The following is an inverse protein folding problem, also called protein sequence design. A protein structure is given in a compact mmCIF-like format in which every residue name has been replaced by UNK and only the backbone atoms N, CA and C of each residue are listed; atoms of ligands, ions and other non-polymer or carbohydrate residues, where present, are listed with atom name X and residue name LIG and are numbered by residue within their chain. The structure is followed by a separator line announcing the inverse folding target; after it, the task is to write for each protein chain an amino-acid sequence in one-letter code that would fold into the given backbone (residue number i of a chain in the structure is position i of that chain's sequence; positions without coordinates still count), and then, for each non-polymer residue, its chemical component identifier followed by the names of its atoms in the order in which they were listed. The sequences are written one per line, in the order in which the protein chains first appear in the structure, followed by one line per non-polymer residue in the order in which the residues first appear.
data_IF_246044314099
#
_entry.id   IF_246044314099
#
_cell.length_a   1.000
_cell.length_b   1.000
_cell.length_c   1.000
_cell.angle_alpha   90.00
_cell.angle_beta   90.00
_cell.angle_gamma   90.00
#
_symmetry.space_group_name_H-M   'P 1'
#
loop_
_entity.id
_entity.type
_entity.pdbx_description
1 polymer ?
#
# COMPACT_ATOMS: atom_id res chain seq x y z
N UNK A 1 -18.34 22.32 -19.28
CA UNK A 1 -17.85 23.91 -20.21
C UNK A 1 -16.09 23.78 -20.07
N UNK A 2 -15.35 23.02 -19.01
CA UNK A 2 -13.59 23.08 -19.23
C UNK A 2 -13.28 21.70 -20.15
N UNK A 3 -14.57 20.55 -20.09
CA UNK A 3 -14.02 19.32 -21.24
C UNK A 3 -13.35 17.94 -20.00
N UNK A 4 -13.83 18.54 -19.01
CA UNK A 4 -12.91 17.39 -18.16
C UNK A 4 -14.38 16.21 -17.21
N UNK A 5 -15.28 16.79 -17.55
CA UNK A 5 -16.60 16.20 -17.54
C UNK A 5 -17.00 15.95 -18.73
N UNK A 6 -17.68 14.96 -19.16
CA UNK A 6 -19.05 15.00 -20.04
C UNK A 6 -20.50 14.97 -19.43
N UNK A 7 -21.14 15.51 -19.63
CA UNK A 7 -22.93 15.11 -19.41
C UNK A 7 -23.62 14.50 -20.18
N UNK A 8 -24.51 13.46 -19.83
CA UNK A 8 -25.40 13.02 -20.80
C UNK A 8 -26.45 14.02 -20.91
N UNK A 9 -26.67 14.33 -21.69
CA UNK A 9 -27.79 15.09 -21.75
C UNK A 9 -29.54 14.56 -21.69
N UNK A 10 -29.72 13.36 -21.99
CA UNK A 10 -30.58 12.77 -21.55
C UNK A 10 -31.20 12.46 -19.89
N UNK A 11 -30.14 12.24 -19.46
CA UNK A 11 -30.03 11.15 -17.65
C UNK A 11 -29.06 12.33 -16.93
N UNK A 12 -28.96 13.19 -17.40
CA UNK A 12 -27.48 13.82 -16.51
C UNK A 12 -26.95 13.61 -15.92
N UNK A 13 -26.24 12.19 -16.12
CA UNK A 13 -25.23 11.19 -15.57
C UNK A 13 -24.07 11.47 -16.08
N UNK A 14 -22.97 12.14 -14.86
CA UNK A 14 -21.82 12.35 -15.84
C UNK A 14 -20.79 11.38 -15.96
N UNK A 15 -19.81 11.68 -16.94
CA UNK A 15 -18.77 10.44 -17.37
C UNK A 15 -17.32 11.05 -17.47
N UNK A 16 -16.35 10.98 -18.03
CA UNK A 16 -14.56 11.44 -17.95
C UNK A 16 -14.63 12.39 -19.60
N UNK A 17 -15.06 12.77 -19.52
CA UNK A 17 -14.72 14.03 -20.68
C UNK A 17 -13.57 14.10 -21.63
N UNK A 18 -13.41 14.29 -22.26
CA UNK A 18 -12.03 13.96 -23.61
C UNK A 18 -10.95 14.35 -23.08
N UNK A 19 -10.83 15.64 -22.36
CA UNK A 19 -10.05 16.10 -21.78
C UNK A 19 -9.17 15.32 -21.05
N UNK A 20 -10.15 15.03 -19.79
CA UNK A 20 -9.44 14.00 -18.65
C UNK A 20 -8.82 12.91 -19.77
N UNK A 21 -9.76 12.27 -20.46
CA UNK A 21 -8.72 10.89 -21.17
C UNK A 21 -7.23 11.56 -21.90
N UNK A 22 -7.22 12.63 -22.78
CA UNK A 22 -6.19 13.15 -23.06
C UNK A 22 -5.47 13.43 -22.11
N UNK A 23 -5.56 14.00 -21.09
CA UNK A 23 -4.54 13.87 -19.67
C UNK A 23 -4.08 12.71 -19.15
N UNK A 24 -5.12 11.77 -19.27
CA UNK A 24 -4.38 10.18 -18.26
C UNK A 24 -3.64 9.71 -19.81
N UNK A 25 -3.84 9.91 -21.04
CA UNK A 25 -3.23 9.55 -21.67
C UNK A 25 -1.31 9.87 -22.13
N UNK A 26 -1.77 11.59 -21.37
CA UNK A 26 -0.26 12.33 -21.78
C UNK A 26 0.22 12.26 -20.36
N UNK A 27 -0.05 11.66 -19.39
CA UNK A 27 0.46 11.92 -17.81
C UNK A 27 1.39 10.49 -18.57
N UNK A 28 2.68 10.97 -17.76
CA UNK A 28 3.90 9.72 -18.39
C UNK A 28 4.15 8.88 -17.07
N UNK A 29 3.13 9.25 -16.13
CA UNK A 29 3.14 7.87 -15.15
C UNK A 29 3.05 6.73 -15.80
N UNK A 30 3.91 5.96 -14.96
CA UNK A 30 4.40 4.61 -15.52
C UNK A 30 2.91 3.95 -14.84
N UNK A 31 1.94 3.86 -15.21
CA UNK A 31 0.59 3.19 -14.86
C UNK A 31 0.87 2.12 -13.85
N UNK A 32 0.90 2.53 -12.44
CA UNK A 32 1.20 1.94 -11.36
C UNK A 32 0.12 0.80 -11.10
N UNK A 33 -1.35 1.32 -11.87
CA UNK A 33 -2.13 0.33 -11.91
C UNK A 33 -2.02 -1.16 -12.79
N UNK A 34 -1.09 -0.82 -13.48
CA UNK A 34 -0.99 -1.68 -14.59
C UNK A 34 0.28 -2.41 -14.27
N UNK A 35 1.23 -1.98 -14.13
CA UNK A 35 2.46 -2.77 -13.23
C UNK A 35 2.04 -3.82 -12.02
N UNK A 36 1.38 -3.06 -11.15
CA UNK A 36 0.61 -4.05 -10.10
C UNK A 36 -0.53 -4.94 -10.62
N UNK A 37 -1.08 -4.79 -11.46
CA UNK A 37 -1.86 -6.27 -11.49
C UNK A 37 -1.59 -7.70 -11.83
N UNK A 38 -0.86 -8.29 -12.36
CA UNK A 38 0.03 -9.00 -11.56
C UNK A 38 0.68 -9.58 -10.36
N UNK A 39 1.22 -9.05 -10.13
CA UNK A 39 1.50 -9.32 -8.70
C UNK A 39 0.96 -9.11 -7.42
N UNK A 40 -0.46 -8.01 -7.64
CA UNK A 40 -1.52 -7.88 -7.04
C UNK A 40 -2.02 -9.88 -6.96
N UNK A 41 -2.37 -10.05 -8.41
CA UNK A 41 -3.35 -11.75 -9.00
C UNK A 41 -2.47 -12.51 -7.71
N UNK A 42 -1.15 -12.79 -8.04
CA UNK A 42 -0.39 -13.53 -7.68
C UNK A 42 -0.27 -13.94 -6.50
N UNK A 43 -0.19 -12.53 -5.56
CA UNK A 43 0.02 -12.38 -4.07
C UNK A 43 -2.00 -12.97 -3.55
N UNK A 44 -3.04 -12.64 -4.00
CA UNK A 44 -3.93 -12.93 -3.77
C UNK A 44 -4.31 -14.23 -4.11
N UNK A 45 -3.65 -15.33 -4.74
CA UNK A 45 -3.63 -16.11 -5.19
C UNK A 45 -3.29 -17.18 -4.37
N UNK A 46 -1.78 -16.93 -3.66
CA UNK A 46 -0.97 -17.54 -2.98
C UNK A 46 -1.57 -17.09 -1.39
N UNK A 47 -2.16 -15.89 -1.14
CA UNK A 47 -2.71 -15.71 0.42
C UNK A 47 -3.88 -16.43 0.48
N UNK A 48 -5.12 -15.80 -0.56
CA UNK A 48 -6.38 -15.76 -0.04
C UNK A 48 -7.09 -14.48 0.43
N UNK A 49 -6.43 -13.82 1.08
CA UNK A 49 -6.95 -12.23 1.27
C UNK A 49 -7.18 -11.32 0.18
N UNK A 50 -7.94 -10.32 0.37
CA UNK A 50 -8.33 -9.18 -0.64
C UNK A 50 -7.22 -8.47 -0.76
N UNK A 51 -6.27 -7.99 -1.90
CA UNK A 51 -5.22 -7.55 -1.87
C UNK A 51 -5.99 -5.81 -2.79
N UNK A 52 -5.17 -4.51 -2.02
CA UNK A 52 -5.49 -3.77 -2.50
C UNK A 52 -4.55 -3.25 -2.54
N UNK A 53 -4.51 -2.01 -3.96
CA UNK A 53 -3.79 -0.84 -4.25
C UNK A 53 -3.94 -0.18 -3.42
N UNK A 54 -3.16 1.43 -3.56
CA UNK A 54 -3.51 2.52 -2.84
C UNK A 54 -2.34 3.59 -2.98
N UNK A 55 -2.69 4.99 -3.28
CA UNK A 55 -1.47 6.09 -3.25
C UNK A 55 -1.65 6.80 -2.44
N UNK A 56 -0.89 7.57 -2.32
CA UNK A 56 -1.14 8.72 -1.18
C UNK A 56 -1.22 9.96 -1.87
N UNK A 57 -2.63 10.92 -0.91
CA UNK A 57 -3.42 12.14 -1.51
C UNK A 57 -2.73 12.45 -0.41
N UNK A 58 -3.31 14.13 -0.48
CA UNK A 58 -2.86 14.82 0.89
C UNK A 58 -4.59 14.69 2.15
N UNK A 59 -5.31 13.80 1.52
CA UNK A 59 -6.62 13.31 2.32
C UNK A 59 -6.02 12.47 3.39
N UNK A 60 -5.56 11.08 2.17
CA UNK A 60 -5.13 9.86 2.76
C UNK A 60 -4.98 8.84 1.95
N UNK A 61 -5.05 7.11 2.36
CA UNK A 61 -4.53 6.53 0.61
C UNK A 61 -5.19 6.11 0.16
N UNK A 62 -5.85 6.71 -1.43
CA UNK A 62 -6.93 6.40 -2.00
C UNK A 62 -6.19 4.77 -2.70
N UNK A 63 -7.59 4.96 -2.72
CA UNK A 63 -8.05 3.07 -2.84
C UNK A 63 -7.74 3.35 -4.64
N UNK A 64 -6.80 2.37 -5.40
CA UNK A 64 -6.29 2.26 -6.96
C UNK A 64 -7.26 1.37 -7.10
N UNK A 65 -6.72 0.06 -7.04
CA UNK A 65 -7.42 -0.66 -7.45
C UNK A 65 -7.59 -1.94 -5.74
N UNK A 66 -8.80 -3.10 -5.91
CA UNK A 66 -8.95 -4.15 -5.17
C UNK A 66 -9.23 -5.26 -6.16
N UNK A 67 -8.51 -6.54 -5.88
CA UNK A 67 -8.93 -7.92 -6.24
C UNK A 67 -9.41 -8.86 -4.80
N UNK A 68 -10.83 -8.93 -5.11
CA UNK A 68 -11.70 -9.41 -4.10
C UNK A 68 -11.04 -10.40 -3.35
N UNK A 69 -11.27 -11.09 -2.76
CA UNK A 69 -10.48 -12.47 -1.51
C UNK A 69 -11.48 -13.67 -2.07
N UNK A 70 -10.55 -14.76 -1.76
CA UNK A 70 -11.42 -15.86 -2.86
C UNK A 70 -12.55 -16.93 -2.24
N UNK A 71 -12.28 -15.89 -0.62
CA UNK A 71 -13.43 -16.27 0.59
C UNK A 71 -14.85 -15.40 -0.33
N UNK A 72 -16.33 -16.09 -0.16
CA UNK A 72 -17.28 -15.55 -0.62
C UNK A 72 -17.69 -14.37 0.50
N UNK A 73 -16.85 -14.11 1.24
CA UNK A 73 -17.04 -12.65 2.46
C UNK A 73 -16.27 -11.55 1.90
N UNK A 74 -17.36 -10.68 1.26
CA UNK A 74 -16.17 -9.36 0.56
C UNK A 74 -16.73 -8.27 1.70
N UNK A 75 -14.99 -7.67 1.25
CA UNK A 75 -14.77 -6.39 2.48
C UNK A 75 -15.22 -5.31 1.94
N UNK A 76 -15.33 -4.52 2.86
CA UNK A 76 -16.31 -3.15 2.33
C UNK A 76 -14.95 -1.88 1.65
N UNK A 77 -13.58 -2.44 1.78
CA UNK A 77 -12.96 -1.29 0.52
C UNK A 77 -13.06 -1.28 -0.56
N UNK A 78 -12.85 -0.03 -1.28
CA UNK A 78 -13.60 0.06 -2.88
C UNK A 78 -12.88 0.98 -3.84
N UNK A 79 -12.07 0.83 -4.58
CA UNK A 79 -11.67 1.62 -5.86
C UNK A 79 -12.44 3.15 -5.51
N UNK A 80 -11.39 4.13 -4.93
CA UNK A 80 -12.14 5.52 -4.70
C UNK A 80 -12.15 5.61 -3.49
N UNK A 81 -12.12 4.96 -2.58
CA UNK A 81 -11.99 5.12 -1.22
C UNK A 81 -11.00 5.65 -0.54
N UNK A 82 -10.87 6.59 0.30
CA UNK A 82 -9.66 7.44 0.95
C UNK A 82 -9.61 6.68 2.17
N UNK A 83 -8.28 5.79 2.72
CA UNK A 83 -8.32 5.22 4.16
C UNK A 83 -7.82 6.38 4.65
N UNK A 84 -7.91 6.30 6.40
CA UNK A 84 -7.33 7.19 7.66
C UNK A 84 -5.56 6.69 7.71
N UNK A 85 -4.92 7.97 7.67
CA UNK A 85 -3.72 7.92 8.07
C UNK A 85 -2.75 7.13 8.86
N UNK A 86 -4.11 7.53 10.21
CA UNK A 86 -3.42 6.95 11.63
C UNK A 86 -3.88 5.49 11.72
N UNK A 87 -4.83 5.19 11.22
CA UNK A 87 -5.79 4.11 11.21
C UNK A 87 -5.74 3.03 10.78
N UNK A 88 -5.20 3.29 9.03
CA UNK A 88 -5.22 2.02 8.08
C UNK A 88 -3.84 1.38 7.72
N UNK A 89 -3.57 0.71 7.51
CA UNK A 89 -2.24 -0.34 7.07
C UNK A 89 -1.20 0.58 6.02
N UNK A 90 -2.26 0.86 4.92
CA UNK A 90 -1.78 1.72 4.03
C UNK A 90 -1.48 3.05 4.35
N UNK A 91 -2.02 3.89 4.62
CA UNK A 91 -2.14 4.68 5.35
C UNK A 91 -0.80 4.90 6.04
N UNK A 92 -1.13 4.08 6.93
CA UNK A 92 0.73 3.64 7.70
C UNK A 92 1.80 3.98 6.97
N UNK A 93 1.68 2.92 5.99
CA UNK A 93 3.12 3.01 4.96
C UNK A 93 3.36 3.66 4.70
N UNK A 94 1.88 4.69 3.79
CA UNK A 94 2.74 5.99 3.36
C UNK A 94 3.08 6.79 3.79
N UNK A 95 2.41 7.19 5.03
CA UNK A 95 2.58 8.31 5.61
C UNK A 95 4.16 8.17 6.61
N UNK A 96 4.54 6.72 6.94
CA UNK A 96 6.14 6.66 7.40
C UNK A 96 7.13 7.01 6.21
N UNK A 97 6.86 6.61 4.97
CA UNK A 97 7.76 6.86 4.28
C UNK A 97 7.64 8.40 3.42
N UNK A 98 6.60 9.35 3.93
CA UNK A 98 6.30 10.47 3.13
C UNK A 98 7.12 11.75 3.86
N UNK A 99 7.44 12.83 3.23
CA UNK A 99 8.69 13.56 3.88
C UNK A 99 7.99 13.93 5.05
N UNK A 100 8.93 14.59 5.94
CA UNK A 100 8.99 14.86 7.77
C UNK A 100 7.57 16.11 7.49
N UNK A 101 7.99 16.89 6.42
CA UNK A 101 6.80 17.91 7.06
C UNK A 101 5.24 17.48 6.58
N UNK A 102 5.08 16.72 5.73
CA UNK A 102 3.94 15.87 5.17
C UNK A 102 3.63 15.15 6.37
N UNK A 103 4.75 14.49 7.27
CA UNK A 103 4.14 13.95 8.18
C UNK A 103 3.67 14.74 9.72
N UNK A 104 4.05 15.75 9.93
CA UNK A 104 3.93 16.55 10.61
C UNK A 104 2.36 17.42 10.67
N UNK A 105 2.43 17.86 9.23
CA UNK A 105 1.27 18.35 8.61
C UNK A 105 -0.30 17.19 9.28
N UNK A 106 0.16 16.44 8.67
CA UNK A 106 -1.03 15.23 9.21
C UNK A 106 -1.07 14.88 10.59
N UNK A 107 0.09 14.91 11.48
CA UNK A 107 -0.09 14.57 12.54
C UNK A 107 -1.09 15.54 13.54
N UNK A 108 -0.55 16.99 12.91
CA UNK A 108 -1.58 18.34 13.36
C UNK A 108 -2.76 18.05 13.24
N UNK A 109 -3.67 17.78 12.80
CA UNK A 109 -5.26 17.42 12.77
C UNK A 109 -5.73 16.19 13.36
N UNK A 110 -6.67 17.01 13.66
CA UNK A 110 -7.58 15.61 14.75
C UNK A 110 -7.91 14.56 14.26
N UNK A 111 -7.47 13.35 14.86
CA UNK A 111 -7.69 11.87 14.59
C UNK A 111 -8.46 11.52 15.21
N UNK A 112 -9.55 11.22 13.93
CA UNK A 112 -11.13 10.51 13.74
C UNK A 112 -10.77 9.37 14.80
N UNK A 113 -11.69 8.88 15.19
CA UNK A 113 -12.20 7.62 15.85
C UNK A 113 -13.14 6.84 15.55
N UNK A 114 -12.50 5.35 14.63
CA UNK A 114 -13.34 4.26 14.00
C UNK A 114 -13.83 3.55 14.69
N UNK A 115 -13.19 3.21 15.68
CA UNK A 115 -13.55 1.96 16.27
C UNK A 115 -12.97 2.45 18.47
N UNK A 116 -13.36 1.26 18.75
CA UNK A 116 -12.82 1.38 20.23
C UNK A 116 -11.29 1.18 20.59
N UNK A 117 -10.49 0.87 19.05
CA UNK A 117 -9.17 0.05 19.04
C UNK A 117 -8.65 1.09 18.21
N UNK A 118 -9.25 1.90 17.56
CA UNK A 118 -8.85 3.30 16.75
C UNK A 118 -7.26 4.16 17.77
N UNK A 119 -6.15 3.94 17.09
CA UNK A 119 -5.47 4.46 17.86
C UNK A 119 -4.78 6.40 17.42
N UNK A 120 -5.80 7.12 18.74
CA UNK A 120 -5.35 8.87 18.14
C UNK A 120 -4.31 9.20 19.38
N UNK A 121 -3.49 8.69 19.78
CA UNK A 121 -1.94 9.38 20.60
C UNK A 121 -1.12 9.65 18.98
N UNK A 122 -0.90 10.71 19.42
CA UNK A 122 -0.07 11.11 18.07
C UNK A 122 1.11 10.62 18.37
N UNK A 123 1.61 10.54 19.88
CA UNK A 123 3.47 9.78 20.02
C UNK A 123 3.08 7.86 20.00
N UNK A 124 1.97 7.66 19.95
CA UNK A 124 1.83 6.41 19.67
C UNK A 124 1.94 6.18 17.84
N UNK A 125 1.46 6.69 17.47
CA UNK A 125 1.57 6.74 15.72
C UNK A 125 2.55 6.93 15.78
N UNK A 126 4.10 8.16 16.18
CA UNK A 126 5.12 8.10 15.56
C UNK A 126 5.95 7.28 15.83
N UNK A 127 5.56 6.38 17.05
CA UNK A 127 6.18 5.09 16.98
C UNK A 127 6.13 4.07 16.48
N UNK A 128 4.70 3.89 15.83
CA UNK A 128 4.15 3.00 14.51
C UNK A 128 4.72 3.35 13.52
N UNK A 129 5.41 4.52 13.41
CA UNK A 129 5.67 4.91 11.77
C UNK A 129 7.09 4.21 11.84
N UNK A 130 7.74 4.97 12.89
CA UNK A 130 8.95 4.32 13.19
C UNK A 130 9.47 2.96 13.14
N UNK A 131 8.29 2.11 13.41
CA UNK A 131 8.38 0.70 13.00
C UNK A 131 8.56 0.50 12.17
N UNK A 132 6.98 1.01 11.44
CA UNK A 132 6.92 0.56 9.69
C UNK A 132 8.20 0.87 8.96
N UNK A 133 9.07 2.05 9.50
CA UNK A 133 10.37 2.16 8.19
C UNK A 133 11.47 1.15 8.86
N UNK A 134 11.46 0.41 9.65
CA UNK A 134 12.57 -0.43 10.41
C UNK A 134 11.94 -2.02 10.03
N UNK A 135 10.54 -1.99 9.50
CA UNK A 135 10.41 -3.60 9.38
C UNK A 135 10.27 -3.64 8.06
N UNK A 136 9.41 -2.59 7.70
CA UNK A 136 8.99 -2.13 5.92
C UNK A 136 7.93 -2.94 5.69
N UNK A 137 6.63 -3.01 6.65
CA UNK A 137 4.89 -3.01 6.90
C UNK A 137 4.45 -2.57 7.64
N UNK A 138 3.33 -2.51 7.66
CA UNK A 138 2.67 -1.83 8.87
C UNK A 138 1.29 -3.17 8.69
N UNK A 139 0.65 -2.70 10.19
CA UNK A 139 -0.95 -3.66 10.50
C UNK A 139 -1.91 -2.67 10.91
N UNK A 140 -2.85 -3.10 10.89
CA UNK A 140 -4.09 -1.79 11.75
C UNK A 140 -5.40 -2.87 11.92
N UNK A 141 -5.21 -3.75 13.13
CA UNK A 141 -6.08 -4.59 13.62
C UNK A 141 -7.29 -4.11 14.10
N UNK A 142 -8.26 -4.06 13.80
CA UNK A 142 -9.97 -3.54 13.97
C UNK A 142 -9.50 -1.74 14.15
N UNK A 143 -9.18 -1.60 13.64
CA UNK A 143 -8.61 0.24 13.70
C UNK A 143 -9.88 1.17 13.24
N UNK A 144 -10.22 0.09 11.96
CA UNK A 144 -10.83 1.23 10.92
C UNK A 144 -12.64 0.41 10.76
N UNK A 145 -12.45 -0.88 11.48
CA UNK A 145 -13.71 -1.88 11.52
C UNK A 145 -13.56 -2.80 12.37
N UNK A 146 -14.19 -3.15 13.52
CA UNK A 146 -14.18 -4.44 14.33
C UNK A 146 -14.26 -5.57 13.89
N UNK A 147 -13.35 -6.72 14.08
CA UNK A 147 -13.20 -7.98 13.28
C UNK A 147 -12.51 -8.32 11.73
N UNK A 148 -11.97 -6.75 11.78
CA UNK A 148 -10.84 -6.41 9.93
C UNK A 148 -9.51 -6.17 10.56
N UNK A 149 -8.65 -6.87 9.48
CA UNK A 149 -7.21 -6.53 9.70
C UNK A 149 -6.75 -6.16 8.20
N UNK A 150 -5.54 -5.13 8.30
CA UNK A 150 -4.83 -4.82 6.65
C UNK A 150 -3.53 -4.95 7.63
N UNK A 151 -2.96 -5.45 6.61
CA UNK A 151 -1.28 -5.36 6.57
C UNK A 151 -0.62 -5.00 4.94
N UNK A 152 -0.12 -3.89 5.42
CA UNK A 152 0.74 -3.06 4.03
C UNK A 152 2.01 -3.32 4.31
N UNK A 153 2.77 -3.12 2.83
CA UNK A 153 3.89 -2.91 2.09
C UNK A 153 4.08 -1.67 1.30
N UNK A 154 5.08 -1.02 1.86
CA UNK A 154 5.37 0.22 0.39
C UNK A 154 6.22 -0.19 -0.32
N UNK A 155 5.17 0.46 -1.72
CA UNK A 155 6.00 0.27 -3.17
C UNK A 155 6.75 2.03 -3.44
N UNK A 156 8.15 1.18 -4.04
CA UNK A 156 9.08 2.79 -4.52
C UNK A 156 8.84 2.43 -5.69
N UNK A 157 9.60 3.91 -6.13
CA UNK A 157 9.68 4.48 -7.65
C UNK A 157 11.45 4.25 -7.77
N UNK A 158 11.94 4.35 -8.93
CA UNK A 158 13.11 4.80 -9.56
C UNK A 158 14.00 5.49 -8.70
N UNK A 159 13.11 6.61 -7.85
CA UNK A 159 13.94 7.64 -7.03
C UNK A 159 14.03 7.44 -5.66
N UNK A 160 13.19 5.86 -5.38
CA UNK A 160 13.42 6.01 -3.95
C UNK A 160 12.22 6.45 -2.99
N UNK A 161 11.09 7.16 -4.07
CA UNK A 161 10.10 7.61 -3.04
C UNK A 161 9.13 6.49 -3.04
N UNK A 162 8.51 6.96 -2.03
CA UNK A 162 7.18 5.81 -1.58
C UNK A 162 6.24 5.94 -2.55
N UNK A 163 6.00 5.49 -3.48
CA UNK A 163 4.54 6.17 -4.57
C UNK A 163 3.23 5.04 -4.52
N UNK A 164 3.54 4.15 -3.29
CA UNK A 164 2.01 3.18 -2.82
C UNK A 164 2.41 2.34 -2.07
N UNK A 165 0.80 1.79 -1.37
CA UNK A 165 1.32 0.91 -0.71
C UNK A 165 0.54 -0.43 -1.30
N UNK A 166 0.46 -1.60 -1.10
CA UNK A 166 0.36 -3.04 -1.22
C UNK A 166 0.06 -3.44 -0.01
N UNK A 167 -1.55 -4.04 0.10
CA UNK A 167 -2.01 -4.29 1.00
C UNK A 167 -2.50 -5.61 1.14
N UNK A 168 -2.67 -6.40 2.42
CA UNK A 168 -3.74 -7.14 2.28
C UNK A 168 -4.69 -6.83 3.39
N UNK A 169 -6.08 -7.71 2.91
CA UNK A 169 -7.49 -7.28 3.84
C UNK A 169 -8.22 -8.46 4.04
N UNK A 170 -8.64 -8.88 5.36
CA UNK A 170 -9.03 -9.95 5.84
C UNK A 170 -9.86 -9.82 7.00
N UNK A 171 -10.69 -10.82 7.56
CA UNK A 171 -10.95 -10.66 9.15
C UNK A 171 -9.56 -11.11 9.87
N UNK A 172 -10.15 -11.06 11.00
CA UNK A 172 -8.91 -10.83 12.16
C UNK A 172 -8.94 -11.91 12.62
N UNK A 173 -9.47 -12.81 11.89
CA UNK A 173 -9.71 -14.64 12.32
C UNK A 173 -8.86 -15.29 11.31
N UNK A 174 -8.69 -14.95 10.28
CA UNK A 174 -7.75 -15.26 9.22
C UNK A 174 -6.49 -14.85 8.66
N UNK A 175 -6.23 -13.31 9.23
CA UNK A 175 -5.30 -12.05 9.13
C UNK A 175 -5.75 -11.29 10.72
N UNK A 176 -4.54 -12.12 11.47
CA UNK A 176 -4.78 -11.46 12.87
C UNK A 176 -3.53 -10.77 12.89
N UNK A 177 -4.13 -10.16 14.05
CA UNK A 177 -2.87 -8.65 14.26
C UNK A 177 -1.25 -8.57 14.41
N UNK A 178 -1.17 -10.25 14.51
CA UNK A 178 0.35 -10.69 14.25
C UNK A 178 0.07 -11.55 13.07
N UNK A 179 0.25 -10.91 11.62
CA UNK A 179 -0.06 -11.56 10.51
C UNK A 179 0.98 -12.77 10.54
N UNK A 180 0.89 -13.78 10.00
CA UNK A 180 2.26 -14.84 9.73
C UNK A 180 3.02 -14.01 8.70
N UNK A 181 4.29 -14.78 9.45
CA UNK A 181 5.62 -14.54 8.92
C UNK A 181 5.64 -14.67 7.23
N UNK A 182 4.93 -15.62 6.86
CA UNK A 182 4.84 -16.60 5.57
C UNK A 182 4.01 -15.11 4.49
N UNK A 183 3.11 -14.82 5.11
CA UNK A 183 2.03 -14.15 4.03
C UNK A 183 2.51 -12.56 4.31
N UNK A 184 3.33 -12.34 5.75
CA UNK A 184 4.26 -10.84 5.39
C UNK A 184 5.23 -11.17 4.07
N UNK A 185 6.17 -11.99 4.01
CA UNK A 185 7.23 -12.46 3.19
C UNK A 185 6.83 -12.29 2.13
N UNK A 186 5.62 -12.73 1.50
CA UNK A 186 4.64 -12.85 0.24
C UNK A 186 4.18 -11.35 0.06
N UNK A 187 3.64 -10.88 0.86
CA UNK A 187 3.35 -9.51 0.52
C UNK A 187 4.38 -8.39 0.21
N UNK A 188 5.75 -8.33 1.17
CA UNK A 188 6.97 -7.54 0.96
C UNK A 188 7.53 -7.96 -0.48
N UNK A 189 7.54 -9.22 -1.04
CA UNK A 189 7.95 -9.40 -1.78
C UNK A 189 7.06 -9.10 -3.74
N UNK A 190 5.42 -9.02 -3.16
CA UNK A 190 4.52 -9.10 -4.37
C UNK A 190 5.44 -7.02 -4.34
N UNK A 191 5.23 -6.24 -3.25
CA UNK A 191 5.17 -4.89 -3.36
C UNK A 191 7.08 -4.89 -3.74
N UNK A 192 7.68 -5.18 -3.52
CA UNK A 192 9.29 -5.15 -4.20
C UNK A 192 8.78 -5.65 -5.72
N UNK A 193 8.17 -6.92 -6.15
CA UNK A 193 8.35 -6.90 -7.64
C UNK A 193 7.87 -5.52 -8.39
N UNK A 194 6.85 -4.94 -7.81
CA UNK A 194 5.56 -3.72 -8.67
C UNK A 194 6.97 -2.81 -8.78
N UNK A 195 7.63 -2.52 -7.46
CA UNK A 195 9.05 -1.55 -7.14
C UNK A 195 9.56 -1.40 -8.42
N UNK A 196 10.05 -2.62 -8.37
CA UNK A 196 11.36 -3.07 -9.74
C UNK A 196 10.45 -2.83 -10.67
N UNK A 197 9.49 -3.21 -10.77
CA UNK A 197 9.13 -3.19 -12.37
C UNK A 197 8.69 -1.31 -12.54
N UNK A 198 8.61 -0.41 -11.63
CA UNK A 198 8.80 1.01 -11.67
C UNK A 198 10.51 1.58 -11.75
N UNK A 199 11.29 0.61 -11.65
CA UNK A 199 12.89 1.24 -11.70
C UNK A 199 13.71 0.82 -10.36
N UNK A 200 12.50 0.77 -9.27
CA UNK A 200 13.51 0.52 -7.93
C UNK A 200 14.43 -0.31 -7.77
N UNK A 201 15.73 0.12 -8.04
CA UNK A 201 16.82 -0.81 -8.06
C UNK A 201 17.76 -0.71 -6.67
N UNK A 202 16.66 -1.19 -5.61
CA UNK A 202 17.43 -2.17 -4.17
C UNK A 202 18.67 -2.95 -4.52
N UNK A 203 19.91 -2.59 -4.46
CA UNK A 203 20.84 -4.14 -4.35
C UNK A 203 19.86 -5.13 -3.52
N UNK A 204 20.35 -6.17 -4.32
CA UNK A 204 19.62 -7.37 -3.43
C UNK A 204 20.83 -8.02 -2.78
N UNK A 205 20.72 -8.35 -1.56
CA UNK A 205 21.55 -8.15 -0.32
C UNK A 205 22.55 -9.17 -0.96
N UNK A 206 24.17 -9.35 -1.25
CA UNK A 206 24.64 -10.44 -2.03
C UNK A 206 24.58 -11.39 -1.03
N UNK A 207 24.32 -12.45 -1.69
CA UNK A 207 24.72 -13.88 -0.87
C UNK A 207 26.04 -13.81 -0.48
N UNK A 208 26.16 -14.02 0.74
CA UNK A 208 27.53 -14.25 1.45
C UNK A 208 27.57 -15.71 1.81
N UNK A 209 28.08 -16.59 0.70
CA UNK A 209 28.61 -17.61 0.27
C UNK A 209 28.84 -18.26 -0.83
N UNK A 210 30.79 -18.05 -0.85
CA UNK A 210 31.81 -19.25 -1.26
C UNK A 210 32.79 -18.04 -1.79
N UNK A 211 33.74 -18.41 -0.62
CA UNK A 211 34.95 -18.86 -1.23
C UNK A 211 35.91 -18.57 -0.08
N UNK A 212 35.86 -19.38 1.17
CA UNK A 212 36.95 -19.42 1.70
C UNK A 212 37.62 -21.29 1.27
N UNK A 213 39.02 -21.13 1.79
CA UNK A 213 39.85 -22.39 1.62
C UNK A 213 40.40 -22.65 0.05
N UNK A 214 41.47 -21.90 0.00
CA UNK A 214 42.30 -22.42 -0.65
C UNK A 214 44.09 -22.31 0.21
N UNK A 215 44.01 -22.73 1.46
CA UNK A 215 45.15 -22.61 1.98
C UNK A 215 46.26 -23.62 1.55
N UNK A 216 47.07 -22.65 1.83
CA UNK A 216 48.55 -23.32 1.58
C UNK A 216 49.26 -24.33 0.86
N UNK A 217 50.39 -24.06 0.12
CA UNK A 217 51.59 -24.62 0.16
C UNK A 217 53.24 -23.97 -0.18
N UNK A 218 54.02 -24.37 0.86
CA UNK A 218 55.83 -23.38 1.10
C UNK A 218 56.09 -24.26 -0.58
N UNK A 219 56.83 -22.84 -0.83
CA UNK A 219 58.82 -22.89 -0.81
C UNK A 219 59.09 -21.74 -1.14
#
# INVERSE_FOLDING_TARGET
ERGYLAQNPATSRYAIGPKSRLLARLAPDTDLLQLAEGPMRELRDAVGHSVVLSEMTPRGALVLAKLSSLSPIEIGVRPGSELPFHASAQGRVLLAFAPHPFQQRVLVRPLETFTTKTITSIERIEKILLEVTKRGYASAPEETMLGLNAVAAPIFDGNDACVGALAMVGSIQFLPERPKPAEVTALKNAAQQISRKLGHARPSEMHSSDRRAGSGLAR
#
